data_IF_187395722144
#
_entry.id   IF_187395722144
#
_cell.length_a   1.000
_cell.length_b   1.000
_cell.length_c   1.000
_cell.angle_alpha   90.00
_cell.angle_beta   90.00
_cell.angle_gamma   90.00
#
_symmetry.space_group_name_H-M   'P 1'
#
loop_
_entity.id
_entity.type
_entity.pdbx_description
1 polymer ?
#
# COMPACT_ATOMS: atom_id res chain seq x y z
N UNK A 1 -11.66 -39.69 -13.05
CA UNK A 1 -12.00 -38.77 -11.91
C UNK A 1 -10.44 -37.66 -11.72
N UNK A 2 -9.45 -37.99 -12.20
CA UNK A 2 -8.19 -37.96 -11.92
C UNK A 2 -8.05 -36.19 -12.02
N UNK A 3 -8.35 -34.95 -12.58
CA UNK A 3 -8.48 -34.09 -13.10
C UNK A 3 -8.77 -32.72 -12.35
N UNK A 4 -9.50 -33.10 -11.48
CA UNK A 4 -10.54 -32.05 -10.47
C UNK A 4 -9.43 -31.93 -9.00
N UNK A 5 -8.39 -33.02 -9.11
CA UNK A 5 -7.28 -33.13 -7.95
C UNK A 5 -6.10 -32.30 -7.95
N UNK A 6 -5.75 -32.32 -9.59
CA UNK A 6 -4.94 -31.39 -10.06
C UNK A 6 -4.68 -30.06 -9.99
N UNK A 7 -6.21 -29.78 -10.24
CA UNK A 7 -6.50 -27.82 -10.19
C UNK A 7 -6.53 -27.28 -9.30
N UNK A 8 -7.28 -27.97 -8.10
CA UNK A 8 -7.16 -27.71 -6.38
C UNK A 8 -5.73 -27.95 -5.89
N UNK A 9 -4.73 -28.34 -6.29
CA UNK A 9 -3.34 -28.34 -5.51
C UNK A 9 -2.67 -26.69 -6.07
N UNK A 10 -2.87 -26.95 -7.50
CA UNK A 10 -2.07 -26.05 -8.03
C UNK A 10 -2.93 -24.68 -7.55
N UNK A 11 -4.00 -24.60 -7.79
CA UNK A 11 -4.64 -22.77 -7.16
C UNK A 11 -3.88 -22.66 -5.68
N UNK A 12 -3.61 -23.95 -4.39
CA UNK A 12 -3.71 -23.88 -3.58
C UNK A 12 -2.28 -23.29 -3.30
N UNK A 13 -1.14 -23.81 -4.27
CA UNK A 13 -0.12 -23.41 -4.36
C UNK A 13 0.67 -22.28 -5.02
N UNK A 14 -0.38 -21.92 -5.85
CA UNK A 14 -0.19 -20.43 -6.20
C UNK A 14 -0.40 -19.42 -5.16
N UNK A 15 -1.44 -19.64 -4.54
CA UNK A 15 -2.37 -18.33 -3.48
C UNK A 15 -1.09 -18.95 -2.34
N UNK A 16 -0.54 -19.77 -2.06
CA UNK A 16 0.55 -19.75 -0.82
C UNK A 16 1.82 -18.79 -1.09
N UNK A 17 1.93 -19.35 -2.52
CA UNK A 17 2.86 -18.62 -3.03
C UNK A 17 2.72 -16.87 -3.16
N UNK A 18 1.88 -16.78 -3.35
CA UNK A 18 1.03 -15.15 -3.63
C UNK A 18 1.26 -14.64 -2.51
N UNK A 19 0.16 -15.14 -1.44
CA UNK A 19 0.74 -15.21 0.16
C UNK A 19 1.98 -14.70 1.00
N UNK A 20 2.99 -15.40 0.36
CA UNK A 20 4.30 -15.68 1.00
C UNK A 20 5.01 -14.30 0.30
N UNK A 21 5.04 -13.88 -1.35
CA UNK A 21 5.31 -12.97 -1.78
C UNK A 21 5.12 -11.38 -1.17
N UNK A 22 3.11 -11.66 -0.95
CA UNK A 22 3.23 -10.55 0.14
C UNK A 22 3.36 -10.54 1.69
N UNK A 23 3.78 -11.69 2.44
CA UNK A 23 4.05 -11.64 3.66
C UNK A 23 5.49 -10.82 3.39
N UNK A 24 6.08 -11.42 2.43
CA UNK A 24 7.79 -11.02 2.17
C UNK A 24 7.91 -9.42 2.23
N UNK A 25 7.20 -8.66 1.22
CA UNK A 25 6.89 -7.68 0.87
C UNK A 25 6.61 -6.95 1.89
N UNK A 26 5.50 -7.20 2.73
CA UNK A 26 5.15 -6.33 3.85
C UNK A 26 6.29 -6.74 5.06
N UNK A 27 7.10 -7.13 5.21
CA UNK A 27 8.46 -7.08 6.06
C UNK A 27 9.02 -6.73 5.60
N UNK A 28 9.80 -6.44 3.92
CA UNK A 28 9.93 -5.77 3.87
C UNK A 28 9.92 -4.06 3.39
N UNK A 29 9.08 -4.16 3.42
CA UNK A 29 8.45 -2.80 3.63
C UNK A 29 8.04 -2.03 4.77
N UNK A 30 8.67 -3.41 6.33
CA UNK A 30 8.52 -2.90 7.76
C UNK A 30 10.34 -2.92 8.33
N UNK A 31 11.00 -3.76 7.35
CA UNK A 31 12.24 -4.00 8.12
C UNK A 31 12.84 -2.48 7.14
N UNK A 32 13.11 -1.23 7.66
CA UNK A 32 13.84 -0.67 7.72
C UNK A 32 14.81 -0.68 8.53
N UNK A 33 15.02 -1.30 9.80
CA UNK A 33 16.00 -1.83 11.09
C UNK A 33 15.41 -3.18 11.31
N UNK A 34 16.87 -3.54 11.27
CA UNK A 34 17.06 -5.00 12.18
C UNK A 34 17.54 -5.87 10.94
N UNK A 35 18.31 -6.30 11.13
CA UNK A 35 19.22 -7.96 10.70
C UNK A 35 18.65 -8.90 11.38
N UNK A 36 18.66 -9.89 11.00
CA UNK A 36 19.11 -11.18 11.66
C UNK A 36 19.08 -12.21 10.53
N UNK A 37 20.18 -12.92 10.63
CA UNK A 37 20.38 -14.13 9.67
C UNK A 37 20.53 -15.48 10.13
N UNK A 38 19.85 -15.90 9.87
CA UNK A 38 19.93 -17.77 9.73
C UNK A 38 19.76 -18.26 8.48
N UNK A 39 21.13 -19.20 8.44
CA UNK A 39 21.56 -19.94 7.00
C UNK A 39 21.26 -21.27 7.56
N UNK A 40 20.24 -21.41 6.77
CA UNK A 40 20.25 -23.04 6.56
C UNK A 40 19.91 -23.38 4.80
N UNK A 41 20.56 -24.46 4.32
CA UNK A 41 20.66 -23.97 2.70
C UNK A 41 20.04 -25.69 2.30
N UNK A 42 18.54 -25.35 1.71
CA UNK A 42 17.68 -26.06 1.08
C UNK A 42 17.43 -25.36 0.03
N UNK A 43 16.66 -25.87 -1.09
CA UNK A 43 15.92 -25.17 -2.26
C UNK A 43 15.10 -23.92 -1.68
N UNK A 44 14.25 -24.09 -0.50
CA UNK A 44 14.00 -22.60 0.50
C UNK A 44 14.75 -21.31 -0.15
N UNK A 45 15.91 -21.58 0.77
CA UNK A 45 16.75 -20.46 0.73
C UNK A 45 17.25 -20.08 -0.23
N UNK A 46 17.80 -21.08 -1.42
CA UNK A 46 17.77 -20.40 -2.65
C UNK A 46 16.57 -19.74 -3.11
N UNK A 47 15.13 -20.24 -3.11
CA UNK A 47 14.41 -19.67 -3.29
C UNK A 47 13.91 -18.32 -2.62
N UNK A 48 14.14 -18.03 -1.36
CA UNK A 48 14.20 -16.65 -0.59
C UNK A 48 15.37 -16.17 -1.14
N UNK A 49 16.36 -16.36 -1.29
CA UNK A 49 18.22 -15.56 -2.15
C UNK A 49 17.74 -15.11 -3.57
N UNK A 50 16.63 -15.91 -3.91
CA UNK A 50 16.37 -15.16 -5.78
C UNK A 50 15.35 -14.07 -5.90
N UNK A 51 14.00 -14.12 -4.65
CA UNK A 51 12.91 -13.66 -4.08
C UNK A 51 13.51 -12.50 -4.14
N UNK A 52 14.51 -12.22 -2.17
CA UNK A 52 15.44 -11.51 -1.92
C UNK A 52 15.98 -10.45 -3.31
N UNK A 53 16.62 -11.17 -4.00
CA UNK A 53 17.71 -10.52 -5.09
C UNK A 53 16.32 -9.65 -5.92
N UNK A 54 15.36 -10.48 -6.30
CA UNK A 54 14.24 -9.49 -7.22
C UNK A 54 13.45 -8.20 -6.77
N UNK A 55 12.85 -8.85 -5.06
CA UNK A 55 12.54 -7.46 -4.33
C UNK A 55 13.58 -6.46 -3.98
N UNK A 56 14.87 -6.57 -3.63
CA UNK A 56 15.76 -5.86 -3.67
C UNK A 56 16.31 -4.89 -5.25
N UNK A 57 15.69 -5.18 -6.00
CA UNK A 57 15.48 -4.57 -7.35
C UNK A 57 14.03 -3.77 -7.12
N UNK A 58 12.93 -4.01 -6.49
CA UNK A 58 12.01 -3.41 -6.55
C UNK A 58 12.27 -2.17 -5.52
N UNK A 59 13.11 -1.33 -5.53
CA UNK A 59 12.99 -0.06 -4.53
C UNK A 59 11.96 0.90 -4.45
N UNK A 60 11.27 0.58 -2.64
CA UNK A 60 10.43 1.02 -2.55
C UNK A 60 9.95 2.56 -2.87
N UNK A 61 11.03 3.42 -3.82
CA UNK A 61 11.48 4.27 -4.13
C UNK A 61 10.56 4.49 -5.45
N UNK A 62 10.93 3.32 -6.47
CA UNK A 62 10.19 2.90 -7.98
C UNK A 62 8.65 2.47 -7.89
N UNK A 63 8.55 1.52 -6.99
CA UNK A 63 7.11 1.33 -6.52
C UNK A 63 6.52 2.38 -6.03
N UNK A 64 6.78 3.23 -5.34
CA UNK A 64 5.99 4.74 -5.18
C UNK A 64 6.17 5.09 -5.92
N UNK A 65 6.62 5.72 -6.83
CA UNK A 65 6.51 6.64 -8.31
C UNK A 65 5.71 5.99 -9.20
N UNK A 66 5.09 4.88 -9.13
CA UNK A 66 3.82 4.08 -10.22
C UNK A 66 2.73 4.44 -9.61
N UNK A 67 2.55 4.77 -8.25
CA UNK A 67 1.37 4.81 -7.64
C UNK A 67 1.04 6.23 -7.10
N UNK A 68 2.37 6.96 -6.70
CA UNK A 68 2.26 8.51 -6.73
C UNK A 68 2.42 9.45 -7.86
N UNK A 69 2.10 9.80 -8.74
CA UNK A 69 1.88 10.77 -10.37
C UNK A 69 2.25 11.98 -9.68
N UNK A 70 2.59 12.79 -10.44
CA UNK A 70 2.76 14.42 -10.14
C UNK A 70 2.21 15.03 -9.56
N UNK A 71 0.68 14.49 -9.73
CA UNK A 71 -0.73 15.57 -9.39
C UNK A 71 -0.81 15.09 -7.93
N UNK A 72 -1.22 13.96 -7.62
CA UNK A 72 -0.54 13.04 -6.18
C UNK A 72 0.45 13.74 -5.73
N UNK A 73 1.47 13.67 -6.32
CA UNK A 73 2.64 14.64 -5.23
C UNK A 73 2.72 15.66 -4.94
N UNK A 74 1.94 16.72 -5.97
CA UNK A 74 1.95 17.96 -5.15
C UNK A 74 0.50 18.60 -4.26
N UNK A 75 -0.40 17.13 -4.45
CA UNK A 75 -1.81 17.14 -3.43
C UNK A 75 -0.58 17.03 -1.91
N UNK A 76 -0.10 15.65 -1.64
CA UNK A 76 0.50 14.94 -0.75
C UNK A 76 1.62 16.16 0.25
N UNK A 77 2.29 16.87 -1.14
CA UNK A 77 3.10 17.86 -0.48
C UNK A 77 2.97 19.37 -0.03
N UNK A 78 1.31 19.61 0.01
CA UNK A 78 0.70 20.54 0.35
C UNK A 78 0.01 20.34 1.67
N UNK A 79 -1.20 18.66 1.50
CA UNK A 79 -1.39 17.81 2.96
C UNK A 79 0.18 18.14 4.04
N UNK A 80 1.41 17.73 3.71
CA UNK A 80 2.75 17.77 4.29
C UNK A 80 2.61 19.17 5.35
N UNK A 81 2.84 20.11 4.40
CA UNK A 81 2.97 22.06 4.51
C UNK A 81 1.64 22.43 5.41
N UNK A 82 0.49 21.48 5.74
CA UNK A 82 -0.96 22.12 6.19
C UNK A 82 -0.66 21.40 7.30
N UNK A 83 -0.20 20.09 7.72
CA UNK A 83 0.02 19.12 8.62
C UNK A 83 0.96 20.07 10.00
N UNK A 84 2.22 20.21 9.33
CA UNK A 84 2.74 21.04 9.95
C UNK A 84 2.64 22.34 10.31
N UNK A 85 1.99 23.20 9.63
CA UNK A 85 1.58 24.32 9.91
C UNK A 85 0.57 24.15 11.61
N UNK A 86 -0.19 23.12 11.49
CA UNK A 86 -1.25 22.65 12.22
C UNK A 86 -0.46 21.74 13.72
N UNK A 87 0.45 20.90 12.97
CA UNK A 87 1.18 20.35 14.15
C UNK A 87 2.38 21.33 15.06
N UNK A 88 2.79 21.83 14.29
CA UNK A 88 4.16 22.72 14.61
C UNK A 88 5.17 21.72 14.97
N UNK A 89 5.24 20.53 14.03
CA UNK A 89 6.09 19.33 14.57
C UNK A 89 6.47 18.91 13.26
N UNK A 90 7.19 19.19 12.42
CA UNK A 90 8.04 18.44 11.36
C UNK A 90 8.00 16.99 11.62
N UNK A 91 8.19 16.33 12.53
CA UNK A 91 9.01 15.10 12.79
C UNK A 91 7.16 14.47 12.75
N UNK A 92 6.10 14.99 13.19
CA UNK A 92 5.08 14.40 13.03
C UNK A 92 4.17 14.59 11.93
N UNK A 93 4.08 15.80 11.04
CA UNK A 93 4.05 15.61 10.25
C UNK A 93 4.77 14.53 8.51
N UNK A 94 6.12 14.32 9.20
CA UNK A 94 7.07 13.50 8.08
C UNK A 94 6.35 11.82 8.68
N UNK A 95 6.21 12.47 9.71
CA UNK A 95 5.68 10.50 10.14
C UNK A 95 4.06 10.24 9.71
N UNK A 96 3.43 11.23 9.67
CA UNK A 96 2.39 10.93 8.94
C UNK A 96 1.82 10.87 7.24
N UNK A 97 2.91 12.05 6.66
CA UNK A 97 2.93 11.54 5.47
C UNK A 97 3.34 9.82 5.12
N UNK A 98 4.72 9.65 5.67
CA UNK A 98 5.33 8.18 5.35
C UNK A 98 4.18 7.63 5.24
N UNK A 99 3.67 7.49 6.48
CA UNK A 99 2.42 6.53 7.04
C UNK A 99 1.25 6.30 5.45
N UNK A 100 1.08 7.46 5.30
CA UNK A 100 0.08 7.80 4.13
C UNK A 100 0.43 6.92 3.51
N UNK A 101 1.54 7.28 2.92
CA UNK A 101 2.45 6.94 1.17
C UNK A 101 2.72 5.01 1.49
N UNK A 102 2.86 4.76 2.69
CA UNK A 102 2.59 3.40 2.97
C UNK A 102 1.73 2.66 2.30
N UNK A 103 0.51 3.61 3.04
CA UNK A 103 -0.66 2.65 3.04
C UNK A 103 -1.24 2.52 1.74
N UNK A 104 -0.53 3.45 0.74
CA UNK A 104 -1.59 3.83 -0.41
C UNK A 104 -0.53 2.46 -1.37
N UNK A 105 0.69 2.16 -1.27
CA UNK A 105 1.76 1.69 -2.01
C UNK A 105 1.19 -0.22 -1.82
N UNK A 106 0.69 -0.01 0.03
CA UNK A 106 0.47 -1.49 0.15
C UNK A 106 -0.93 -1.84 -0.56
N UNK A 107 -2.23 -0.52 -0.73
CA UNK A 107 -3.04 -0.71 -1.05
C UNK A 107 -2.71 -1.29 -2.81
N UNK A 108 -1.86 -0.53 -3.26
CA UNK A 108 -2.02 -0.44 -4.83
C UNK A 108 -1.19 -1.77 -5.26
N UNK A 109 -0.20 -2.45 -4.51
CA UNK A 109 0.16 -4.24 -4.26
C UNK A 109 -0.41 -4.89 -4.18
N UNK A 110 -1.49 -4.64 -3.33
CA UNK A 110 -2.40 -6.04 -2.99
C UNK A 110 -3.22 -6.30 -4.29
N UNK A 111 -4.06 -4.45 -4.73
CA UNK A 111 -4.79 -4.48 -6.13
C UNK A 111 -4.28 -5.06 -7.26
N UNK A 112 -3.03 -4.85 -7.38
CA UNK A 112 -2.25 -4.63 -8.63
C UNK A 112 -2.16 -6.67 -8.90
N UNK A 113 -2.37 -7.47 -7.78
CA UNK A 113 -1.96 -8.47 -7.74
C UNK A 113 -3.30 -9.90 -7.45
N UNK A 114 -4.60 -8.87 -7.69
CA UNK A 114 -5.83 -9.73 -7.51
C UNK A 114 -5.82 -10.31 -5.89
N UNK A 115 -4.89 -10.22 -5.06
CA UNK A 115 -4.98 -10.42 -3.55
C UNK A 115 -6.47 -10.49 -2.93
N UNK A 116 -7.25 -8.99 -3.46
CA UNK A 116 -8.28 -9.18 -2.54
C UNK A 116 -9.27 -9.44 -2.17
N UNK A 117 -10.07 -10.53 -1.35
CA UNK A 117 -11.55 -11.71 -1.81
C UNK A 117 -12.23 -10.50 -2.16
N UNK A 118 -13.78 -11.10 -2.01
CA UNK A 118 -14.78 -10.33 -2.94
C UNK A 118 -15.10 -9.35 -1.53
N UNK A 119 -15.11 -9.97 -0.37
CA UNK A 119 -15.75 -8.74 1.04
C UNK A 119 -14.25 -7.74 0.45
N UNK A 120 -13.09 -7.73 0.93
CA UNK A 120 -12.48 -6.71 0.75
C UNK A 120 -12.09 -5.48 -0.29
N UNK A 121 -12.51 -6.38 -1.72
CA UNK A 121 -12.92 -5.57 -2.95
C UNK A 121 -13.73 -4.93 -2.67
N UNK A 122 -15.66 -4.86 -2.11
CA UNK A 122 -16.65 -4.52 -2.05
C UNK A 122 -15.83 -3.32 -0.89
N UNK A 123 -15.11 -3.52 0.08
CA UNK A 123 -14.52 -2.11 1.04
C UNK A 123 -13.70 -1.02 0.59
N UNK A 124 -13.05 -1.92 -0.28
CA UNK A 124 -12.38 -0.90 -1.32
C UNK A 124 -13.14 0.31 -2.31
N UNK A 125 -14.17 -0.28 -3.06
CA UNK A 125 -15.63 0.24 -3.90
C UNK A 125 -15.87 1.20 -2.56
N UNK A 126 -16.09 0.55 -1.90
CA UNK A 126 -17.15 1.48 -0.97
C UNK A 126 -16.01 2.81 -0.11
N UNK A 127 -14.64 2.58 0.24
CA UNK A 127 -13.86 3.12 0.69
C UNK A 127 -13.55 4.27 -0.46
N UNK A 128 -13.43 4.06 -1.93
CA UNK A 128 -13.44 4.86 -2.93
C UNK A 128 -14.30 6.13 -2.97
N UNK A 129 -15.31 5.17 -3.09
CA UNK A 129 -16.45 6.27 -3.45
C UNK A 129 -16.93 7.37 -2.13
N UNK A 130 -16.84 6.64 -0.63
CA UNK A 130 -16.68 7.97 0.50
C UNK A 130 -15.52 8.98 0.03
N UNK A 131 -14.60 8.32 -0.30
CA UNK A 131 -12.67 9.60 -0.71
C UNK A 131 -13.08 10.54 -1.48
N UNK A 132 -13.97 10.01 -2.91
CA UNK A 132 -14.34 10.65 -4.28
C UNK A 132 -15.45 12.00 -3.16
N UNK A 133 -16.03 11.25 -2.91
CA UNK A 133 -17.07 12.17 -1.82
C UNK A 133 -16.82 13.46 -0.97
N UNK A 134 -15.98 12.90 0.07
CA UNK A 134 -14.75 13.91 0.52
C UNK A 134 -14.53 14.80 0.15
N UNK A 135 -13.32 14.59 -1.07
CA UNK A 135 -12.54 15.42 -1.93
C UNK A 135 -13.73 16.29 -2.59
N UNK A 136 -14.51 16.12 -3.06
CA UNK A 136 -15.27 16.90 -3.88
C UNK A 136 -16.11 18.06 -2.77
N UNK A 137 -16.59 17.68 -1.41
CA UNK A 137 -17.15 18.04 -0.46
C UNK A 137 -15.75 19.20 0.02
N UNK A 138 -14.58 19.19 0.02
CA UNK A 138 -13.52 19.54 0.36
C UNK A 138 -13.36 20.93 -0.44
N UNK A 139 -13.53 20.47 -1.87
CA UNK A 139 -13.04 21.16 -2.99
C UNK A 139 -14.23 22.53 -2.89
N UNK A 140 -15.64 21.58 -3.29
CA UNK A 140 -16.78 22.54 -2.24
C UNK A 140 -16.80 23.71 -1.58
N UNK A 141 -16.34 23.39 0.05
CA UNK A 141 -15.99 24.10 1.05
C UNK A 141 -15.45 25.26 0.66
N UNK A 142 -14.25 25.17 0.00
CA UNK A 142 -13.44 26.08 -0.65
C UNK A 142 -13.32 27.34 -1.45
N UNK A 143 -14.92 26.38 -2.42
CA UNK A 143 -15.06 27.42 -4.01
C UNK A 143 -16.46 28.08 -3.03
N UNK A 144 -17.21 27.36 -2.63
CA UNK A 144 -18.41 28.31 -2.06
C UNK A 144 -18.32 28.89 -0.69
N UNK A 145 -18.53 30.14 -0.96
CA UNK A 145 -18.38 30.94 0.34
C UNK A 145 -19.77 30.53 1.63
N UNK A 146 -19.12 30.88 2.88
CA UNK A 146 -20.07 29.82 3.84
C UNK A 146 -20.64 28.88 3.49
N UNK A 147 -19.95 27.66 2.91
CA UNK A 147 -20.41 26.57 2.75
C UNK A 147 -19.94 25.78 3.47
N UNK A 148 -18.31 26.08 4.28
CA UNK A 148 -17.84 25.03 5.25
C UNK A 148 -18.70 24.77 6.37
N UNK A 149 -18.34 23.16 6.61
CA UNK A 149 -18.71 22.09 7.76
C UNK A 149 -17.98 21.88 8.79
N UNK A 150 -17.69 21.85 9.75
CA UNK A 150 -16.76 21.08 10.18
C UNK A 150 -17.23 19.79 10.82
N UNK A 151 -18.38 19.95 10.87
CA UNK A 151 -19.13 18.58 11.71
C UNK A 151 -19.84 17.60 10.41
N UNK A 152 -19.35 17.89 9.50
CA UNK A 152 -19.59 17.12 7.55
C UNK A 152 -18.10 16.35 7.43
N UNK A 153 -17.22 17.14 7.66
CA UNK A 153 -15.81 16.56 7.61
C UNK A 153 -15.41 15.53 8.33
#
# INVERSE_FOLDING_TARGET
MASKKNHKLLTTASNSISQQFTNTLEEFMIESDEEETTVNTSAQSLGLRAQKKLLGKISSKSVAKIFIDETSSRVLDNLHKLTRAYSDSKKEADKLLKSIIKTIVKLGILYKNDLFNEYESKCIDEFHNRFHSLAKAVVTFYEVDFTYDRVFL
#
